data_IF_893593167483
#
_entry.id   IF_893593167483
#
_cell.length_a   1.000
_cell.length_b   1.000
_cell.length_c   1.000
_cell.angle_alpha   90.00
_cell.angle_beta   90.00
_cell.angle_gamma   90.00
#
_symmetry.space_group_name_H-M   'P 1'
#
loop_
_entity.id
_entity.type
_entity.pdbx_description
1 polymer ?
#
# COMPACT_ATOMS: atom_id res chain seq x y z
N UNK A 1 -15.09 -9.01 30.34
CA UNK A 1 -15.23 -9.38 31.51
C UNK A 1 -15.17 -10.99 31.58
N UNK A 2 -14.81 -11.45 32.45
CA UNK A 2 -15.22 -12.86 33.20
C UNK A 2 -16.15 -13.21 34.26
N UNK A 3 -17.08 -13.96 33.96
CA UNK A 3 -18.14 -14.22 34.39
C UNK A 3 -18.35 -14.48 35.27
N UNK A 4 -17.17 -15.02 35.95
CA UNK A 4 -16.87 -15.25 37.60
C UNK A 4 -16.37 -14.58 38.23
N UNK A 5 -15.73 -13.50 37.89
CA UNK A 5 -14.75 -12.23 38.61
C UNK A 5 -14.70 -11.40 37.77
N UNK A 6 -15.63 -10.30 38.52
CA UNK A 6 -15.85 -8.99 37.88
C UNK A 6 -14.59 -7.88 38.12
N UNK A 7 -13.56 -8.09 38.69
CA UNK A 7 -12.24 -7.74 38.42
C UNK A 7 -11.26 -8.17 37.52
N UNK A 8 -11.72 -9.12 37.18
CA UNK A 8 -10.77 -9.68 35.79
C UNK A 8 -11.37 -9.12 34.55
N UNK A 9 -10.68 -7.94 33.74
CA UNK A 9 -10.89 -7.02 32.51
C UNK A 9 -9.52 -8.09 31.35
N UNK A 10 -10.22 -8.01 30.29
CA UNK A 10 -9.26 -7.83 29.18
C UNK A 10 -9.58 -6.56 28.35
N UNK A 11 -8.93 -6.28 27.73
CA UNK A 11 -9.15 -4.70 26.91
C UNK A 11 -7.89 -4.56 25.48
N UNK A 12 -8.60 -5.01 24.31
CA UNK A 12 -8.07 -4.80 23.50
C UNK A 12 -8.31 -3.57 22.42
N UNK A 13 -6.68 -3.11 22.47
CA UNK A 13 -6.74 -1.75 21.74
C UNK A 13 -5.50 -1.85 20.78
N UNK A 14 -5.74 -0.94 19.81
CA UNK A 14 -4.53 -0.80 18.90
C UNK A 14 -3.04 -0.97 19.27
N UNK A 15 -3.00 -0.70 20.26
CA UNK A 15 -1.65 -1.20 21.00
C UNK A 15 -1.59 -2.02 21.36
N UNK A 16 -2.63 -2.55 21.19
CA UNK A 16 -2.40 -4.72 22.06
C UNK A 16 -3.05 -4.99 23.00
N UNK A 17 -2.78 -6.12 24.16
CA UNK A 17 -3.99 -6.48 24.97
C UNK A 17 -3.39 -6.27 26.47
N UNK A 18 -4.25 -5.41 26.69
CA UNK A 18 -3.91 -5.45 28.47
C UNK A 18 -5.34 -5.92 29.81
N UNK A 19 -4.15 -6.35 30.68
CA UNK A 19 -5.16 -7.18 31.43
C UNK A 19 -5.25 -6.13 32.89
N UNK A 20 -6.36 -6.20 33.33
CA UNK A 20 -6.75 -6.17 34.90
C UNK A 20 -7.20 -6.80 35.78
N UNK A 21 -6.61 -7.08 36.57
CA UNK A 21 -7.11 -7.63 38.04
C UNK A 21 -7.83 -7.30 39.18
N UNK A 22 -8.11 -5.83 39.36
CA UNK A 22 -8.23 -5.16 40.24
C UNK A 22 -9.94 -4.06 39.89
N UNK A 23 -10.29 -4.65 38.82
CA UNK A 23 -11.18 -3.46 38.54
C UNK A 23 -10.87 -1.96 37.50
N UNK A 24 -10.06 -2.39 36.54
CA UNK A 24 -9.33 -1.23 35.76
C UNK A 24 -8.47 -0.29 36.45
N UNK A 25 -8.33 -0.58 38.12
CA UNK A 25 -7.02 0.36 39.12
C UNK A 25 -5.91 0.10 38.34
N UNK A 26 -5.54 -0.93 38.21
CA UNK A 26 -3.90 -1.40 37.64
C UNK A 26 -4.17 -1.95 35.97
N UNK A 27 -3.14 -1.59 35.34
CA UNK A 27 -3.20 -2.23 34.09
C UNK A 27 -1.88 -3.11 33.32
N UNK A 28 -1.74 -4.55 33.43
CA UNK A 28 -0.59 -4.87 32.67
C UNK A 28 -0.73 -5.59 31.16
N UNK A 29 0.41 -4.64 30.51
CA UNK A 29 0.28 -5.01 28.90
C UNK A 29 0.78 -6.73 28.70
N UNK A 30 0.12 -7.13 28.22
CA UNK A 30 0.70 -8.44 27.45
C UNK A 30 1.51 -8.41 26.30
N UNK A 31 2.97 -8.83 26.95
CA UNK A 31 4.38 -8.51 26.06
C UNK A 31 4.59 -9.51 25.28
N UNK A 32 3.62 -10.13 25.17
CA UNK A 32 4.17 -12.24 24.90
C UNK A 32 3.62 -12.52 23.63
N UNK A 33 2.73 -11.38 22.68
CA UNK A 33 2.03 -11.78 21.99
C UNK A 33 2.80 -11.34 20.66
N UNK A 34 3.63 -12.55 19.93
CA UNK A 34 4.08 -12.80 18.15
C UNK A 34 3.54 -12.40 17.26
N UNK A 35 2.63 -11.23 17.62
CA UNK A 35 1.63 -10.93 16.39
C UNK A 35 2.06 -9.77 15.68
N UNK A 36 1.92 -9.23 14.17
CA UNK A 36 1.86 -8.20 13.59
C UNK A 36 1.02 -7.90 12.72
N UNK A 37 0.45 -6.88 12.15
CA UNK A 37 -0.31 -7.16 11.03
C UNK A 37 0.17 -6.47 9.72
N UNK A 38 0.40 -7.34 8.89
CA UNK A 38 0.99 -6.24 7.73
C UNK A 38 -0.28 -5.65 6.60
N UNK A 39 0.12 -4.73 6.26
CA UNK A 39 -0.49 -4.62 5.67
C UNK A 39 -0.42 -5.00 3.43
N UNK A 40 0.58 -4.65 3.49
CA UNK A 40 1.35 -5.66 2.26
C UNK A 40 2.75 -6.33 2.59
N UNK A 41 3.65 -7.14 1.40
CA UNK A 41 4.53 -8.13 2.29
C UNK A 41 5.52 -7.62 0.55
N UNK A 42 6.53 -7.70 0.25
CA UNK A 42 7.14 -7.92 -0.74
C UNK A 42 8.47 -8.55 -0.18
N UNK A 43 9.17 -9.83 -1.00
CA UNK A 43 10.29 -10.20 -0.76
C UNK A 43 11.44 -9.89 -1.63
N UNK A 44 12.71 -9.69 -1.58
CA UNK A 44 14.38 -9.92 -2.04
C UNK A 44 14.13 -11.58 -2.74
N UNK A 45 15.25 -10.95 -3.93
CA UNK A 45 16.19 -12.53 -4.39
C UNK A 45 17.58 -12.76 -3.87
N UNK A 46 17.56 -11.97 -2.81
CA UNK A 46 18.64 -11.93 -1.70
C UNK A 46 19.54 -13.29 -1.72
N UNK A 47 20.58 -13.68 -1.90
CA UNK A 47 21.46 -15.38 -1.72
C UNK A 47 22.26 -15.34 -0.53
N UNK A 48 22.08 -16.05 0.45
CA UNK A 48 21.75 -17.61 0.30
C UNK A 48 20.10 -17.66 1.02
N UNK A 49 19.58 -16.51 1.14
CA UNK A 49 18.14 -16.63 2.28
C UNK A 49 17.32 -14.76 1.58
N UNK A 50 16.67 -14.95 0.84
CA UNK A 50 15.98 -13.57 0.55
C UNK A 50 15.59 -12.90 2.08
N UNK A 51 15.33 -11.46 2.01
CA UNK A 51 14.33 -11.07 2.50
C UNK A 51 13.06 -10.84 2.42
N UNK A 52 12.16 -10.44 3.82
CA UNK A 52 10.61 -10.11 3.68
C UNK A 52 10.78 -8.58 3.97
N UNK A 53 9.89 -8.07 3.26
CA UNK A 53 9.69 -6.60 4.18
C UNK A 53 8.05 -6.39 4.43
N UNK A 54 7.17 -5.94 5.23
CA UNK A 54 6.17 -5.61 5.48
C UNK A 54 5.98 -4.51 6.21
N UNK A 55 4.97 -3.19 5.25
CA UNK A 55 4.53 -2.20 6.18
C UNK A 55 3.79 -2.74 7.08
N UNK A 56 3.56 -1.75 8.44
CA UNK A 56 2.65 -2.05 9.49
C UNK A 56 2.12 -0.36 9.87
N UNK A 57 1.01 -0.61 10.58
CA UNK A 57 0.37 1.13 10.70
C UNK A 57 1.02 0.97 12.02
N UNK A 58 1.45 2.26 12.66
CA UNK A 58 2.24 2.93 13.88
C UNK A 58 3.64 1.98 13.99
N UNK A 59 4.04 0.81 13.66
CA UNK A 59 5.23 0.09 13.95
C UNK A 59 6.37 0.28 12.24
N UNK A 60 6.05 1.11 11.70
CA UNK A 60 7.31 1.01 10.69
C UNK A 60 6.88 0.57 9.18
N UNK A 61 7.60 0.61 8.62
CA UNK A 61 7.90 -0.61 7.54
C UNK A 61 9.29 -1.48 8.21
N UNK A 62 8.74 -2.64 8.20
CA UNK A 62 10.06 -4.02 8.57
C UNK A 62 10.80 -4.41 7.98
N UNK A 63 12.00 -5.18 7.84
CA UNK A 63 12.80 -6.15 6.83
C UNK A 63 13.35 -6.86 7.98
N UNK A 64 13.75 -7.93 7.47
CA UNK A 64 14.06 -9.29 7.63
C UNK A 64 14.61 -10.69 6.99
N UNK A 65 15.37 -11.23 7.37
CA UNK A 65 15.62 -12.61 6.55
C UNK A 65 14.42 -13.00 6.76
N UNK A 66 14.35 -14.36 5.51
CA UNK A 66 13.33 -15.46 5.83
C UNK A 66 14.29 -16.79 6.33
N UNK A 67 15.47 -16.56 6.59
CA UNK A 67 16.36 -17.89 7.04
C UNK A 67 17.78 -17.55 7.61
N UNK A 68 18.21 -17.97 8.38
CA UNK A 68 19.47 -17.51 9.17
C UNK A 68 20.00 -18.78 9.42
N UNK A 69 21.55 -18.99 9.47
CA UNK A 69 22.25 -19.79 10.16
C UNK A 69 22.73 -20.06 11.78
N UNK A 70 22.11 -18.97 12.39
CA UNK A 70 22.08 -18.88 13.68
C UNK A 70 21.50 -20.28 13.99
N UNK A 71 21.95 -21.14 15.36
CA UNK A 71 21.63 -22.10 15.99
C UNK A 71 20.02 -21.94 16.66
N UNK A 72 19.74 -21.06 17.14
CA UNK A 72 18.20 -20.91 17.39
C UNK A 72 17.36 -19.83 16.57
N UNK A 73 17.61 -19.97 15.22
CA UNK A 73 16.84 -19.27 14.25
C UNK A 73 16.68 -17.64 14.11
N UNK A 74 15.95 -17.65 13.66
CA UNK A 74 15.14 -15.68 13.63
C UNK A 74 15.24 -15.28 15.03
N UNK A 75 15.51 -14.03 15.13
CA UNK A 75 15.05 -12.99 16.30
C UNK A 75 15.33 -11.89 16.08
N UNK A 76 14.41 -11.11 17.12
CA UNK A 76 14.17 -9.74 16.81
C UNK A 76 15.25 -8.65 16.23
N UNK A 77 16.49 -9.24 16.56
CA UNK A 77 18.01 -8.16 16.14
C UNK A 77 17.68 -8.82 14.93
N UNK A 78 17.56 -9.52 14.07
CA UNK A 78 17.18 -9.95 12.98
C UNK A 78 16.71 -8.66 11.59
N UNK A 79 15.63 -8.28 12.54
CA UNK A 79 14.51 -7.39 12.10
C UNK A 79 14.93 -6.12 11.93
N UNK A 80 15.06 -4.88 11.49
CA UNK A 80 15.15 -3.66 11.52
C UNK A 80 14.10 -2.56 10.95
N UNK A 81 13.77 -1.64 10.88
CA UNK A 81 13.38 -0.55 10.48
C UNK A 81 13.51 -0.21 8.95
N UNK A 82 13.03 -0.17 8.06
CA UNK A 82 13.36 0.02 6.79
C UNK A 82 12.93 1.74 6.32
N UNK A 83 12.06 1.80 6.71
CA UNK A 83 11.14 3.64 6.80
C UNK A 83 10.23 3.62 7.81
N UNK A 84 10.38 4.79 8.53
CA UNK A 84 9.67 5.13 9.95
C UNK A 84 7.99 5.38 9.18
N UNK A 85 7.18 5.80 10.09
CA UNK A 85 5.89 6.12 9.88
C UNK A 85 4.70 4.59 10.21
N UNK A 86 3.49 4.84 9.62
CA UNK A 86 2.73 4.26 8.92
C UNK A 86 3.03 3.69 7.72
N UNK A 87 3.65 1.92 8.15
CA UNK A 87 4.31 1.39 6.99
C UNK A 87 3.36 0.97 5.91
N UNK A 88 3.28 0.99 4.28
CA UNK A 88 2.41 0.03 3.73
C UNK A 88 3.01 -0.33 2.73
N UNK A 89 2.68 -0.69 1.59
CA UNK A 89 3.48 -1.82 0.65
C UNK A 89 4.58 -1.44 0.05
N UNK A 90 5.77 -2.11 0.73
CA UNK A 90 6.91 -1.92 0.11
C UNK A 90 7.27 -2.78 -1.11
N UNK A 91 8.49 -2.41 -1.92
CA UNK A 91 8.56 -2.97 -3.40
C UNK A 91 10.01 -3.55 -3.40
N UNK A 92 10.90 -4.56 -4.32
CA UNK A 92 11.73 -4.84 -4.07
C UNK A 92 12.22 -4.89 -5.67
N UNK A 93 13.45 -4.63 -5.99
CA UNK A 93 14.15 -4.07 -7.49
C UNK A 93 14.78 -5.76 -7.87
N UNK A 94 13.74 -6.47 -9.11
CA UNK A 94 14.38 -8.15 -9.52
C UNK A 94 15.58 -7.91 -10.07
N UNK A 95 16.49 -9.20 -9.08
CA UNK A 95 17.72 -8.90 -9.21
C UNK A 95 18.69 -8.18 -8.84
N UNK A 96 18.48 -7.62 -7.90
CA UNK A 96 19.14 -6.92 -7.55
C UNK A 96 18.52 -6.29 -5.54
N UNK A 97 19.00 -7.02 -4.62
CA UNK A 97 18.05 -7.15 -3.21
C UNK A 97 18.69 -5.85 -2.56
N UNK A 98 19.70 -5.02 -2.87
CA UNK A 98 19.71 -4.03 -2.39
C UNK A 98 19.44 -2.73 -2.51
N UNK A 99 18.08 -2.93 -3.24
CA UNK A 99 17.52 -1.77 -3.51
C UNK A 99 15.99 -1.94 -3.33
N UNK A 100 15.67 -1.20 -1.96
CA UNK A 100 14.29 -1.25 -1.46
C UNK A 100 13.19 -0.31 -1.62
N UNK A 101 12.04 -0.29 -2.16
CA UNK A 101 11.19 0.91 -2.28
C UNK A 101 10.40 0.79 -0.74
N UNK A 102 10.46 1.64 0.26
CA UNK A 102 9.05 1.63 1.21
C UNK A 102 8.72 2.89 1.42
N UNK A 103 7.04 3.08 1.79
CA UNK A 103 6.62 3.84 1.85
C UNK A 103 5.42 4.14 3.31
N UNK A 104 5.49 5.23 3.87
CA UNK A 104 4.28 5.29 4.56
C UNK A 104 3.11 6.54 3.90
N UNK A 105 2.04 6.99 4.76
CA UNK A 105 1.09 6.73 4.62
C UNK A 105 1.22 8.33 3.10
N UNK A 106 -0.25 8.07 2.66
CA UNK A 106 -0.39 9.17 1.49
C UNK A 106 1.14 9.04 0.84
N UNK A 107 1.19 8.27 -0.08
CA UNK A 107 2.54 8.07 -1.11
C UNK A 107 3.72 8.37 -0.18
N UNK A 108 4.33 9.10 0.57
CA UNK A 108 5.26 9.16 0.90
C UNK A 108 6.35 7.85 1.06
N UNK A 109 6.69 7.69 -0.34
CA UNK A 109 7.82 6.80 -0.56
C UNK A 109 9.37 7.30 -1.08
N UNK A 110 9.95 6.17 -0.44
CA UNK A 110 11.52 6.47 -0.26
C UNK A 110 12.20 4.95 -1.44
N UNK A 111 13.36 5.50 -2.23
CA UNK A 111 13.91 4.13 -1.93
C UNK A 111 15.41 4.59 -1.08
N UNK A 112 15.41 3.29 -0.78
CA UNK A 112 16.91 3.04 -0.10
C UNK A 112 17.57 2.01 -0.64
N UNK A 113 19.03 2.27 -0.37
CA UNK A 113 20.02 1.54 -1.05
C UNK A 113 20.59 0.85 0.53
N UNK A 114 20.54 -0.38 0.80
CA UNK A 114 20.74 -1.22 1.98
C UNK A 114 22.32 -1.19 2.25
N UNK A 115 23.32 -1.08 1.12
CA UNK A 115 24.38 -1.22 1.01
C UNK A 115 25.35 -0.05 1.81
N UNK A 116 24.47 1.02 2.04
CA UNK A 116 25.40 2.24 2.49
C UNK A 116 24.24 3.13 3.72
N UNK A 117 22.67 2.84 3.15
CA UNK A 117 21.61 3.48 4.33
C UNK A 117 21.33 4.45 3.62
N UNK A 118 21.65 5.06 2.23
CA UNK A 118 21.02 5.95 1.69
C UNK A 118 19.60 5.89 1.04
N UNK A 119 18.78 6.57 1.98
CA UNK A 119 16.96 6.71 1.98
C UNK A 119 16.96 8.23 1.11
N UNK A 120 16.13 7.65 -0.27
CA UNK A 120 16.02 9.00 -1.14
C UNK A 120 14.45 9.07 -1.42
N UNK A 121 14.03 10.61 -0.60
CA UNK A 121 12.37 10.77 -1.34
C UNK A 121 12.35 10.53 -2.58
N UNK A 122 11.28 9.71 -3.51
CA UNK A 122 11.11 9.92 -4.64
C UNK A 122 9.76 9.82 -5.17
N UNK A 123 9.01 10.50 -3.94
CA UNK A 123 7.95 10.91 -4.33
C UNK A 123 7.01 11.79 -5.87
N UNK A 124 6.45 10.75 -6.54
CA UNK A 124 5.97 12.12 -7.74
C UNK A 124 5.44 13.23 -7.24
N UNK A 125 5.49 14.44 -7.65
CA UNK A 125 5.01 15.90 -7.63
C UNK A 125 3.84 16.01 -9.20
N UNK A 126 3.23 16.83 -8.72
CA UNK A 126 2.57 17.82 -10.07
C UNK A 126 3.46 18.79 -10.33
N UNK A 127 3.15 19.25 -11.67
CA UNK A 127 4.03 20.77 -12.18
C UNK A 127 3.62 21.87 -11.38
N UNK A 128 3.74 22.80 -12.14
CA UNK A 128 3.25 24.15 -11.95
C UNK A 128 2.16 24.10 -13.06
N UNK A 129 1.02 24.70 -11.93
CA UNK A 129 -0.58 24.36 -12.70
C UNK A 129 -1.28 23.54 -12.94
N UNK A 130 -0.46 22.18 -12.60
CA UNK A 130 -0.89 20.80 -12.49
C UNK A 130 -2.19 20.86 -11.03
N UNK A 131 -3.15 19.78 -11.49
CA UNK A 131 -3.94 19.44 -9.92
C UNK A 131 -3.39 18.94 -9.21
N UNK A 132 -3.64 19.47 -7.74
CA UNK A 132 -2.57 18.38 -6.85
C UNK A 132 -2.81 16.99 -6.90
N UNK A 133 -2.10 16.13 -6.28
CA UNK A 133 -1.63 14.83 -6.33
C UNK A 133 -2.44 14.07 -5.54
N UNK A 134 -3.76 13.65 -5.29
CA UNK A 134 -4.33 12.65 -4.62
C UNK A 134 -3.39 11.11 -4.38
N UNK A 135 -3.26 11.01 -3.29
CA UNK A 135 -2.24 9.71 -2.98
C UNK A 135 -3.41 8.78 -1.92
N UNK A 136 -3.57 7.91 -2.07
CA UNK A 136 -4.34 6.78 -0.89
C UNK A 136 -3.30 6.59 0.02
N UNK A 137 -4.23 6.11 1.44
CA UNK A 137 -3.44 6.33 2.27
C UNK A 137 -2.60 4.82 2.20
N UNK A 138 -2.89 3.91 1.24
CA UNK A 138 -1.92 2.75 0.88
C UNK A 138 -1.65 3.05 -0.90
N UNK A 139 -1.22 4.05 -1.04
CA UNK A 139 -0.75 4.13 -2.44
C UNK A 139 -0.28 2.50 -2.86
N UNK A 140 -0.59 2.59 -4.37
CA UNK A 140 0.44 1.32 -4.60
C UNK A 140 1.37 1.67 -5.70
N UNK A 141 2.54 0.80 -5.77
CA UNK A 141 3.57 1.34 -5.85
C UNK A 141 3.79 -0.19 -7.00
N UNK A 142 4.33 -0.12 -8.27
CA UNK A 142 4.55 -1.70 -9.02
C UNK A 142 6.71 -1.69 -8.93
N UNK A 143 7.16 -2.63 -9.12
CA UNK A 143 8.11 -2.27 -9.84
C UNK A 143 8.27 -3.76 -11.01
N UNK A 144 8.58 -3.01 -12.22
CA UNK A 144 8.40 -3.58 -13.69
C UNK A 144 8.90 -4.78 -13.46
N UNK A 145 8.82 -5.81 -13.86
CA UNK A 145 8.94 -7.08 -14.16
C UNK A 145 10.14 -7.22 -15.62
N UNK A 146 10.17 -6.07 -16.19
CA UNK A 146 10.52 -6.10 -18.11
C UNK A 146 11.68 -5.82 -17.55
N UNK A 147 11.27 -4.39 -16.84
CA UNK A 147 12.60 -3.19 -16.40
C UNK A 147 12.88 -3.09 -15.29
N UNK A 148 13.88 -3.75 -14.12
CA UNK A 148 13.89 -3.53 -12.86
C UNK A 148 14.00 -2.40 -12.28
N UNK A 149 14.16 -1.31 -13.04
CA UNK A 149 14.68 0.11 -12.65
C UNK A 149 13.01 0.52 -12.86
N UNK A 150 12.10 0.69 -13.67
CA UNK A 150 11.00 0.95 -14.06
C UNK A 150 10.08 0.94 -12.92
N UNK A 151 9.28 1.74 -12.45
CA UNK A 151 8.35 2.09 -11.48
C UNK A 151 7.17 2.38 -11.84
N UNK A 152 6.04 2.09 -11.42
CA UNK A 152 4.90 2.65 -11.33
C UNK A 152 4.40 2.89 -10.22
N UNK A 153 3.84 4.36 -9.95
CA UNK A 153 2.71 4.67 -9.16
C UNK A 153 1.55 5.06 -9.00
N UNK A 154 0.66 4.71 -7.99
CA UNK A 154 -0.67 5.31 -8.28
C UNK A 154 -1.24 6.81 -7.20
N UNK A 155 -1.65 7.50 -7.81
CA UNK A 155 -2.12 8.74 -7.48
C UNK A 155 -3.92 8.66 -7.98
N UNK A 156 -4.49 9.92 -8.51
CA UNK A 156 -5.33 9.78 -9.57
C UNK A 156 -4.98 9.13 -10.65
N UNK A 157 -3.76 9.24 -10.90
CA UNK A 157 -3.04 9.20 -12.26
C UNK A 157 -2.03 8.00 -12.02
N UNK A 158 -1.47 7.56 -13.22
CA UNK A 158 -0.58 6.64 -13.26
C UNK A 158 0.53 7.34 -13.67
N UNK A 159 1.66 7.41 -12.58
CA UNK A 159 2.92 7.50 -12.94
C UNK A 159 4.22 7.00 -13.32
N UNK A 160 5.01 6.97 -14.23
CA UNK A 160 5.85 6.29 -14.76
C UNK A 160 7.47 6.83 -14.38
N UNK A 161 8.27 6.19 -13.71
CA UNK A 161 9.62 6.70 -13.78
C UNK A 161 10.28 4.80 -14.05
N UNK A 162 11.64 5.47 -15.58
CA UNK A 162 12.71 4.67 -15.80
C UNK A 162 14.14 4.77 -15.08
N UNK A 163 14.16 5.59 -14.01
CA UNK A 163 15.41 5.29 -13.57
C UNK A 163 14.81 5.44 -12.19
N UNK A 164 14.61 4.48 -11.47
CA UNK A 164 14.25 4.24 -9.83
C UNK A 164 13.40 5.04 -8.99
N UNK A 165 12.77 6.14 -10.17
CA UNK A 165 11.99 7.15 -9.08
C UNK A 165 12.99 8.66 -9.07
N UNK A 166 14.02 8.73 -9.74
CA UNK A 166 14.73 10.26 -10.33
C UNK A 166 13.96 11.16 -11.28
N UNK A 167 13.01 10.60 -11.67
CA UNK A 167 12.13 11.82 -12.35
C UNK A 167 11.11 10.71 -12.49
N UNK A 168 9.90 11.07 -12.86
CA UNK A 168 8.37 10.62 -13.27
C UNK A 168 8.24 11.18 -14.59
N UNK A 169 6.73 10.81 -15.14
CA UNK A 169 6.50 11.25 -16.27
C UNK A 169 4.80 10.18 -16.12
N UNK A 170 3.39 10.93 -15.98
CA UNK A 170 2.52 10.91 -15.56
C UNK A 170 2.22 9.89 -17.15
N UNK A 171 1.59 8.61 -17.30
CA UNK A 171 1.23 7.98 -18.31
C UNK A 171 -0.28 7.82 -18.57
N UNK A 172 -1.28 8.17 -17.57
CA UNK A 172 -2.57 8.50 -17.51
C UNK A 172 -2.83 9.92 -17.42
N UNK A 173 -4.20 10.01 -17.78
CA UNK A 173 -5.12 10.95 -17.09
C UNK A 173 -5.92 10.64 -15.75
N UNK A 174 -6.36 11.78 -15.44
CA UNK A 174 -7.15 10.95 -14.04
C UNK A 174 -8.48 9.58 -14.38
N UNK A 175 -7.98 8.75 -13.79
CA UNK A 175 -8.72 7.46 -14.19
C UNK A 175 -9.76 6.96 -12.79
N UNK A 176 -10.14 8.19 -11.84
CA UNK A 176 -11.03 7.99 -11.02
C UNK A 176 -12.01 8.59 -11.39
N UNK A 177 -13.72 8.69 -10.52
CA UNK A 177 -14.44 9.26 -11.09
C UNK A 177 -14.65 10.88 -10.44
N UNK A 178 -13.27 11.09 -9.74
CA UNK A 178 -13.01 12.62 -9.34
C UNK A 178 -14.31 13.14 -8.53
N UNK A 179 -14.94 12.66 -7.98
CA UNK A 179 -15.96 13.03 -7.31
C UNK A 179 -15.74 14.03 -6.17
N UNK A 180 -16.48 15.14 -5.60
CA UNK A 180 -16.36 15.89 -4.82
C UNK A 180 -17.03 15.40 -3.46
N UNK A 181 -15.22 15.02 -2.69
CA UNK A 181 -15.83 14.56 -1.71
C UNK A 181 -17.03 15.08 -0.48
N UNK A 182 -17.16 16.17 -0.36
CA UNK A 182 -17.89 17.11 0.80
C UNK A 182 -19.30 16.95 0.00
N UNK A 183 -19.47 16.39 -1.39
CA UNK A 183 -20.65 16.21 -1.84
C UNK A 183 -21.30 15.27 -1.61
N UNK A 184 -20.16 14.07 -0.99
CA UNK A 184 -20.64 12.45 -0.98
C UNK A 184 -21.23 12.22 0.83
N UNK A 185 -22.23 11.35 0.53
CA UNK A 185 -22.56 10.56 2.06
C UNK A 185 -21.53 9.70 2.38
N UNK A 186 -21.41 10.41 3.46
CA UNK A 186 -20.21 9.29 5.04
C UNK A 186 -21.57 9.18 6.19
N UNK A 187 -21.33 7.33 6.21
CA UNK A 187 -22.10 6.55 6.97
C UNK A 187 -24.16 7.50 7.06
N UNK A 188 -24.44 7.50 5.39
CA UNK A 188 -25.53 7.80 5.17
C UNK A 188 -25.83 9.15 5.25
N UNK A 189 -25.09 10.52 5.16
CA UNK A 189 -25.27 11.57 5.77
C UNK A 189 -24.15 12.31 4.28
N UNK A 190 -24.49 13.26 3.95
CA UNK A 190 -23.75 14.03 3.43
C UNK A 190 -22.73 15.25 4.72
N UNK A 191 -21.48 15.53 4.38
CA UNK A 191 -20.73 15.99 5.02
C UNK A 191 -21.04 17.17 4.58
N UNK A 192 -20.91 18.18 5.98
CA UNK A 192 -20.16 19.71 5.95
C UNK A 192 -18.92 20.19 6.77
N UNK A 193 -18.32 21.06 6.66
CA UNK A 193 -17.13 22.07 7.01
C UNK A 193 -17.29 21.74 8.68
N UNK A 194 -18.23 22.18 9.14
CA UNK A 194 -18.66 21.82 10.56
C UNK A 194 -19.34 20.45 11.60
N UNK A 195 -18.93 19.22 10.35
CA UNK A 195 -18.81 17.35 11.58
C UNK A 195 -18.46 17.82 12.60
N UNK A 196 -18.75 17.23 13.52
CA UNK A 196 -18.23 16.39 14.65
C UNK A 196 -16.64 16.19 14.58
N UNK A 197 -16.25 15.73 13.39
CA UNK A 197 -14.96 15.32 12.50
C UNK A 197 -14.61 15.73 11.32
N UNK A 198 -13.39 15.88 11.57
CA UNK A 198 -12.10 16.26 10.02
C UNK A 198 -12.58 15.12 9.36
N UNK A 199 -13.56 15.52 7.73
CA UNK A 199 -13.55 14.90 6.83
C UNK A 199 -12.03 14.34 5.85
N UNK A 200 -11.53 15.26 6.04
CA UNK A 200 -10.04 15.56 5.77
C UNK A 200 -8.90 15.13 6.19
N UNK A 201 -9.04 14.42 7.66
CA UNK A 201 -8.55 13.51 8.23
C UNK A 201 -8.52 11.90 7.97
N UNK A 202 -9.41 11.47 7.61
CA UNK A 202 -9.44 10.46 6.64
C UNK A 202 -8.62 10.01 5.75
N UNK A 203 -8.79 8.72 4.83
CA UNK A 203 -8.25 8.88 3.42
C UNK A 203 -8.41 9.03 2.18
N UNK A 204 -7.68 9.72 1.16
CA UNK A 204 -7.89 10.69 0.57
C UNK A 204 -8.81 9.65 -0.47
N UNK A 205 -10.05 9.93 -1.19
CA UNK A 205 -11.06 9.29 -1.94
C UNK A 205 -10.56 9.89 -3.47
N UNK A 206 -10.69 9.18 -4.66
CA UNK A 206 -11.07 8.91 -5.70
C UNK A 206 -9.09 8.91 -6.22
N UNK A 207 -9.10 7.71 -5.73
CA UNK A 207 -7.27 7.10 -5.70
C UNK A 207 -7.42 6.13 -6.06
N UNK A 208 -6.42 5.70 -7.01
CA UNK A 208 -6.30 4.40 -7.22
C UNK A 208 -5.40 3.87 -6.32
N UNK A 209 -5.74 2.21 -5.99
CA UNK A 209 -5.53 1.86 -4.58
C UNK A 209 -4.82 0.39 -5.10
N UNK A 210 -4.58 -0.05 -6.77
CA UNK A 210 -3.76 -0.81 -6.99
C UNK A 210 -3.41 -1.09 -8.64
N UNK A 211 -2.38 -1.68 -8.89
CA UNK A 211 -1.80 -1.28 -9.92
C UNK A 211 -1.40 -2.72 -10.82
N UNK A 212 -1.06 -3.37 -12.14
CA UNK A 212 -0.61 -4.36 -12.54
C UNK A 212 -0.21 -3.96 -13.84
N UNK A 213 0.96 -4.40 -13.53
CA UNK A 213 1.80 -4.56 -15.44
C UNK A 213 1.36 -6.35 -15.93
N UNK A 214 1.24 -6.41 -17.09
CA UNK A 214 0.98 -8.02 -17.65
C UNK A 214 2.73 -8.36 -17.58
N UNK A 215 3.04 -9.37 -16.99
CA UNK A 215 4.73 -10.76 -17.19
C UNK A 215 4.06 -10.96 -18.55
N UNK A 216 3.73 -10.90 -19.45
CA UNK A 216 3.58 -11.21 -21.45
C UNK A 216 4.37 -10.02 -21.92
N UNK A 217 3.40 -8.75 -21.59
CA UNK A 217 3.69 -7.40 -22.40
C UNK A 217 3.68 -6.14 -21.61
N UNK A 218 4.93 -5.74 -21.54
CA UNK A 218 5.17 -4.24 -20.50
C UNK A 218 4.28 -3.21 -20.59
N UNK A 219 3.61 -3.29 -22.23
CA UNK A 219 2.73 -1.91 -22.26
C UNK A 219 1.50 -2.34 -21.78
N UNK A 220 0.67 -3.68 -21.77
CA UNK A 220 -0.29 -3.89 -20.96
C UNK A 220 -0.32 -3.89 -19.44
N UNK A 221 -0.80 -2.59 -18.99
CA UNK A 221 -1.18 -1.70 -17.14
C UNK A 221 -2.44 -2.03 -17.02
N UNK A 222 -2.63 -2.18 -15.79
CA UNK A 222 -4.19 -2.26 -15.09
C UNK A 222 -4.22 -1.13 -14.06
N UNK A 223 -5.07 -0.48 -13.66
CA UNK A 223 -5.45 0.17 -12.52
C UNK A 223 -7.00 0.27 -11.97
N UNK A 224 -6.64 -0.11 -10.46
CA UNK A 224 -8.17 0.09 -9.74
C UNK A 224 -8.62 1.10 -8.52
N UNK A 225 -9.35 1.33 -8.64
CA UNK A 225 -9.75 2.49 -7.45
C UNK A 225 -10.21 2.34 -6.11
N UNK A 226 -10.25 3.17 -5.79
CA UNK A 226 -11.31 3.38 -4.39
C UNK A 226 -13.04 3.46 -4.01
N UNK A 227 -13.10 4.34 -5.63
CA UNK A 227 -14.66 4.58 -6.45
C UNK A 227 -15.21 3.66 -7.09
N UNK A 228 -14.31 2.51 -7.31
CA UNK A 228 -15.06 1.56 -8.33
C UNK A 228 -14.83 1.44 -9.76
N UNK A 229 -13.79 2.26 -10.09
CA UNK A 229 -12.87 2.42 -11.55
C UNK A 229 -12.03 0.77 -11.34
N UNK A 230 -12.31 0.43 -12.90
CA UNK A 230 -11.04 -0.83 -13.14
C UNK A 230 -10.48 0.22 -14.49
N UNK A 231 -9.18 0.52 -14.98
CA UNK A 231 -9.07 1.00 -16.13
C UNK A 231 -7.68 0.34 -16.79
N UNK A 232 -7.44 -0.04 -18.08
CA UNK A 232 -6.39 -0.63 -18.52
C UNK A 232 -5.87 0.22 -19.62
N UNK A 233 -4.46 -0.32 -20.35
CA UNK A 233 -4.19 0.10 -21.69
C UNK A 233 -3.32 -1.06 -22.05
N UNK A 234 -2.70 -1.28 -23.20
CA UNK A 234 -2.64 -1.78 -24.06
C UNK A 234 -1.45 -1.08 -24.82
N UNK A 235 -0.90 -0.26 -24.73
CA UNK A 235 0.32 0.59 -25.49
C UNK A 235 1.24 1.27 -24.30
N UNK A 236 1.59 0.83 -23.20
CA UNK A 236 1.72 1.91 -22.33
C UNK A 236 1.59 3.30 -21.61
N UNK A 237 0.05 3.55 -22.36
CA UNK A 237 -0.36 4.74 -22.01
C UNK A 237 -0.58 5.81 -23.04
N UNK A 238 0.20 5.66 -24.11
CA UNK A 238 0.33 6.37 -25.14
C UNK A 238 -1.24 6.69 -25.67
N UNK A 239 -2.50 5.91 -25.47
CA UNK A 239 -3.74 6.48 -25.77
C UNK A 239 -4.31 6.45 -24.85
N UNK A 240 -5.50 6.77 -24.98
CA UNK A 240 -6.95 7.11 -23.20
C UNK A 240 -7.13 5.73 -23.14
N UNK A 241 -6.97 5.05 -21.31
CA UNK A 241 -7.19 4.01 -21.35
C UNK A 241 -8.86 3.55 -21.26
N UNK A 242 -8.38 2.12 -21.69
CA UNK A 242 -10.00 1.71 -21.81
C UNK A 242 -11.01 1.19 -19.81
N UNK A 243 -11.68 2.29 -19.77
CA UNK A 243 -12.87 2.10 -18.55
C UNK A 243 -13.77 0.93 -18.87
N UNK A 244 -13.82 0.64 -16.97
CA UNK A 244 -14.87 -0.80 -16.61
C UNK A 244 -14.72 -0.07 -15.70
N UNK A 245 -16.42 0.18 -15.44
CA UNK A 245 -16.94 -0.18 -13.70
C UNK A 245 -17.06 -1.56 -13.50
N UNK A 246 -16.71 -1.87 -11.79
CA UNK A 246 -17.08 -2.82 -11.37
C UNK A 246 -18.18 -3.38 -11.14
N UNK A 247 -19.47 -2.84 -11.54
CA UNK A 247 -20.40 -3.40 -11.15
C UNK A 247 -21.13 -4.37 -12.41
N UNK A 248 -19.99 -4.50 -13.38
CA UNK A 248 -20.15 -4.93 -14.80
C UNK A 248 -19.44 -6.48 -14.16
N UNK A 249 -19.21 -6.88 -12.78
CA UNK A 249 -18.47 -7.95 -12.35
C UNK A 249 -19.32 -8.62 -11.49
N UNK A 250 -20.06 -9.79 -11.36
CA UNK A 250 -20.63 -10.51 -10.58
C UNK A 250 -20.67 -10.32 -9.11
N UNK A 251 -22.01 -9.86 -8.95
CA UNK A 251 -22.42 -9.50 -7.44
C UNK A 251 -21.23 -8.19 -6.60
N UNK A 252 -20.53 -7.73 -7.41
CA UNK A 252 -19.66 -6.44 -7.01
C UNK A 252 -20.60 -5.55 -7.06
N UNK A 253 -20.75 -4.04 -6.15
CA UNK A 253 -21.54 -2.81 -6.31
C UNK A 253 -20.91 -2.06 -6.82
N UNK A 254 -21.68 -0.99 -7.04
CA UNK A 254 -21.06 0.42 -8.53
C UNK A 254 -19.85 1.14 -7.87
N UNK A 255 -19.50 1.00 -6.25
CA UNK A 255 -18.89 1.85 -5.52
C UNK A 255 -17.85 1.31 -4.91
N UNK A 256 -17.85 -0.55 -5.80
CA UNK A 256 -16.64 -1.55 -4.64
C UNK A 256 -15.38 -1.17 -4.76
N UNK A 257 -14.45 -0.62 -3.84
CA UNK A 257 -13.26 -1.17 -3.90
C UNK A 257 -12.34 -1.75 -4.51
N UNK A 258 -11.68 -1.79 -5.15
CA UNK A 258 -10.48 -2.45 -5.80
C UNK A 258 -9.36 -2.32 -5.10
N UNK A 259 -9.35 -3.54 -4.31
CA UNK A 259 -8.12 -4.09 -3.29
C UNK A 259 -7.27 -4.14 -3.84
N UNK A 260 -7.13 -5.39 -5.24
CA UNK A 260 -5.90 -5.26 -5.34
C UNK A 260 -6.34 -5.97 -7.08
N UNK A 261 -5.51 -5.98 -7.94
CA UNK A 261 -5.31 -6.15 -9.14
C UNK A 261 -4.13 -7.33 -9.77
N UNK A 262 -4.54 -8.51 -10.46
CA UNK A 262 -3.16 -9.17 -11.15
C UNK A 262 -2.99 -9.70 -12.45
N UNK A 263 -2.39 -9.16 -12.48
CA UNK A 263 -2.23 -9.39 -14.60
C UNK A 263 -2.05 -11.41 -14.29
N UNK A 264 -2.61 -11.93 -15.16
CA UNK A 264 -2.15 -13.30 -15.45
C UNK A 264 -0.94 -13.68 -15.94
N UNK A 265 0.02 -14.81 -15.05
CA UNK A 265 0.93 -14.68 -15.67
C UNK A 265 1.38 -15.41 -17.29
N UNK A 266 0.75 -15.65 -18.04
CA UNK A 266 0.44 -16.22 -19.37
C UNK A 266 -0.36 -16.03 -20.37
N UNK A 267 -1.50 -15.34 -19.55
CA UNK A 267 -2.66 -14.37 -21.09
C UNK A 267 -2.60 -12.80 -20.74
N UNK A 268 -1.92 -12.31 -21.96
CA UNK A 268 -2.05 -10.61 -21.70
C UNK A 268 -3.29 -10.23 -21.46
N UNK A 269 -4.28 -10.89 -21.82
CA UNK A 269 -5.72 -10.62 -21.50
C UNK A 269 -6.81 -10.95 -20.73
N UNK A 270 -6.24 -11.15 -19.67
CA UNK A 270 -6.87 -11.69 -18.26
C UNK A 270 -6.26 -11.02 -17.05
N UNK A 271 -6.75 -10.07 -16.30
CA UNK A 271 -6.99 -10.01 -14.68
C UNK A 271 -7.59 -10.42 -13.93
N UNK A 272 -7.69 -10.75 -12.38
CA UNK A 272 -7.97 -10.78 -11.34
C UNK A 272 -8.18 -9.66 -10.64
N UNK A 273 -9.17 -9.89 -9.93
CA UNK A 273 -9.71 -8.15 -9.55
C UNK A 273 -10.04 -8.63 -7.93
N UNK A 274 -9.39 -7.97 -6.91
CA UNK A 274 -10.33 -8.72 -5.38
C UNK A 274 -10.79 -7.11 -5.12
#
# INVERSE_FOLDING_TARGET
>A
FKADDPNYLLMGTDGGIYESFDNSKNWKYVANLPLTQFYKLAIDDAEPFYNIYGGTQDNNTQGGPSRTFKRNGISNSDWYVVLGGDGHQPATEPGNPDIVYAQSQQGYINRIDRTNGESVNIRPQEGIDEPYERFNWDAPILVSQHDPKRLYFGTQRVWRSENRGDSWSAVSTDLTKNEERLSLPIMGKVQSWDNAWDVYAMSTYNTITSLAESNVDENVLYAGTDDGIIQYTKDGGETPWTKMTVDKLPGCPASGFVNDIKADLHDVNTAYVA
#
